data_IF_148442468094
#
_entry.id   IF_148442468094
#
_cell.length_a   1.000
_cell.length_b   1.000
_cell.length_c   1.000
_cell.angle_alpha   90.00
_cell.angle_beta   90.00
_cell.angle_gamma   90.00
#
_symmetry.space_group_name_H-M   'P 1'
#
loop_
_entity.id
_entity.type
_entity.pdbx_description
1 polymer ?
#
# COMPACT_ATOMS: atom_id res chain seq x y z
N UNK A 1 20.72 -8.22 1.04
CA UNK A 1 21.30 -7.39 1.84
C UNK A 1 20.29 -5.91 1.40
N UNK A 2 20.05 -5.73 2.10
CA UNK A 2 18.55 -4.49 2.30
C UNK A 2 19.74 -3.25 2.11
N UNK A 3 19.43 -2.36 0.66
CA UNK A 3 19.83 -1.13 0.99
C UNK A 3 19.93 -0.24 2.04
N UNK A 4 20.44 0.77 2.55
CA UNK A 4 19.62 1.78 3.65
C UNK A 4 18.96 2.58 2.84
N UNK A 5 18.09 3.05 3.84
CA UNK A 5 16.80 4.24 3.62
C UNK A 5 17.32 5.34 3.68
N UNK A 6 16.74 5.70 2.47
CA UNK A 6 17.91 7.36 2.04
C UNK A 6 16.88 8.20 2.05
N UNK A 7 15.85 8.16 2.84
CA UNK A 7 14.16 9.03 2.89
C UNK A 7 14.85 10.28 3.54
N UNK A 8 16.04 10.36 3.95
CA UNK A 8 16.16 12.12 4.80
C UNK A 8 17.24 12.65 4.29
N UNK A 9 17.80 12.01 3.48
CA UNK A 9 19.01 12.46 2.35
C UNK A 9 18.24 14.27 1.26
N UNK A 10 19.13 14.64 0.99
CA UNK A 10 19.02 15.76 0.40
C UNK A 10 18.11 15.06 -1.24
N UNK A 11 17.49 15.58 -1.58
CA UNK A 11 16.47 15.65 -2.95
C UNK A 11 15.61 14.06 -2.74
N UNK A 12 15.57 13.96 -1.58
CA UNK A 12 14.71 12.14 -1.41
C UNK A 12 13.49 13.25 -0.59
N UNK A 13 11.67 11.91 -0.58
CA UNK A 13 11.15 12.04 0.70
C UNK A 13 10.92 11.09 1.13
N UNK A 14 10.64 11.26 2.47
CA UNK A 14 10.30 9.96 2.90
C UNK A 14 8.47 10.01 2.63
N UNK A 15 8.53 8.26 2.03
CA UNK A 15 7.92 7.78 1.12
C UNK A 15 6.91 6.52 2.25
N UNK A 16 5.37 7.16 2.40
CA UNK A 16 4.47 6.23 3.31
C UNK A 16 3.52 5.27 1.77
N UNK A 17 3.73 3.91 2.35
CA UNK A 17 3.74 2.83 0.95
C UNK A 17 2.26 2.69 1.48
N UNK A 18 1.50 2.05 1.09
CA UNK A 18 -0.16 1.91 0.98
C UNK A 18 -0.44 0.72 0.00
N UNK A 19 -0.93 -0.23 0.45
CA UNK A 19 -1.41 -1.19 -0.20
C UNK A 19 -2.77 -0.94 -0.70
N UNK A 20 -3.49 -0.81 -2.16
CA UNK A 20 -4.57 -0.87 -2.62
C UNK A 20 -4.87 -2.09 -2.50
N UNK A 21 -5.91 -2.51 -2.00
CA UNK A 21 -6.98 -3.95 -2.49
C UNK A 21 -8.34 -3.87 -2.68
N UNK A 22 -8.87 -5.13 -2.48
CA UNK A 22 -10.74 -4.83 -2.92
C UNK A 22 -11.18 -4.70 -1.30
N UNK A 23 -10.69 -4.43 -0.29
CA UNK A 23 -11.40 -4.37 1.02
C UNK A 23 -11.11 -3.23 1.15
N UNK A 24 -12.71 -2.95 1.97
CA UNK A 24 -13.36 -1.36 2.30
C UNK A 24 -12.00 -0.67 3.31
N UNK A 25 -11.40 -1.51 4.07
CA UNK A 25 -10.28 -0.93 5.02
C UNK A 25 -9.15 -0.30 4.26
N UNK A 26 -9.22 -0.37 3.04
CA UNK A 26 -7.65 0.27 2.18
C UNK A 26 -7.97 1.42 2.51
N UNK A 27 -8.94 2.37 2.26
CA UNK A 27 -9.52 3.84 2.05
C UNK A 27 -9.31 4.51 3.59
N UNK A 28 -9.14 3.68 4.81
CA UNK A 28 -8.76 4.37 6.15
C UNK A 28 -7.22 4.23 6.44
N UNK A 29 -6.60 3.25 5.31
CA UNK A 29 -4.95 3.38 5.80
C UNK A 29 -4.14 4.25 4.40
N UNK A 30 -4.77 4.92 3.23
CA UNK A 30 -4.51 6.21 2.78
C UNK A 30 -5.01 6.97 2.95
N UNK A 31 -6.40 7.53 4.13
CA UNK A 31 -6.36 8.94 4.75
C UNK A 31 -5.73 8.84 5.84
N UNK A 32 -5.19 8.08 6.33
CA UNK A 32 -3.81 8.20 7.48
C UNK A 32 -2.38 8.62 6.63
N UNK A 33 -2.47 7.95 5.56
CA UNK A 33 -1.11 8.05 5.47
C UNK A 33 -0.94 9.29 4.51
N UNK A 34 -2.09 9.81 4.05
CA UNK A 34 -1.61 11.08 3.08
C UNK A 34 -1.93 11.78 3.88
N UNK A 35 -2.70 11.90 5.15
CA UNK A 35 -2.56 13.13 5.77
C UNK A 35 -1.74 13.27 6.45
N UNK A 36 -0.38 12.30 7.07
CA UNK A 36 0.95 12.20 7.41
C UNK A 36 1.78 12.91 6.94
N UNK A 37 1.72 12.16 5.18
CA UNK A 37 2.71 12.83 4.72
C UNK A 37 2.69 14.49 4.28
N UNK A 38 1.11 14.61 4.24
CA UNK A 38 1.30 16.35 4.02
C UNK A 38 1.83 17.04 5.49
N UNK A 39 1.60 16.52 6.35
CA UNK A 39 2.20 17.34 7.34
C UNK A 39 3.21 16.99 8.03
N UNK A 40 4.24 15.87 7.39
CA UNK A 40 5.29 15.88 7.80
C UNK A 40 6.68 15.70 6.29
N UNK A 41 5.79 16.13 5.21
CA UNK A 41 6.44 16.97 3.84
C UNK A 41 6.79 15.43 3.06
N UNK A 42 5.88 14.24 3.37
CA UNK A 42 6.65 13.25 2.81
C UNK A 42 5.62 13.18 1.38
N UNK A 43 5.88 11.51 1.00
CA UNK A 43 5.24 11.47 -0.13
C UNK A 43 4.64 10.18 0.11
N UNK A 44 3.60 9.68 -0.60
CA UNK A 44 2.61 8.62 -0.56
C UNK A 44 2.97 7.43 -2.10
N UNK A 45 3.11 6.57 -1.72
CA UNK A 45 3.27 5.40 -2.88
C UNK A 45 1.61 4.56 -2.82
N UNK A 46 0.77 4.05 -3.69
CA UNK A 46 0.07 3.58 -3.95
C UNK A 46 0.59 1.84 -4.64
N UNK A 47 0.38 0.99 -3.75
CA UNK A 47 0.36 -0.23 -4.32
C UNK A 47 -0.44 -1.27 -5.07
N UNK A 48 -0.87 -2.07 -5.82
CA UNK A 48 -1.60 -2.87 -6.32
C UNK A 48 -1.16 -3.86 -6.55
N UNK A 49 -1.45 -4.83 -5.75
CA UNK A 49 -0.73 -6.45 -6.06
C UNK A 49 -1.71 -7.19 -6.69
N UNK A 50 -1.53 -7.28 -8.52
CA UNK A 50 -2.20 -8.51 -8.78
C UNK A 50 -1.80 -9.86 -8.76
N UNK A 51 -2.78 -10.69 -7.78
CA UNK A 51 -2.68 -12.20 -7.37
C UNK A 51 -2.81 -13.15 -8.99
N UNK A 52 -1.80 -13.39 -9.52
CA UNK A 52 -1.97 -14.57 -10.15
C UNK A 52 -3.24 -15.82 -9.90
N UNK A 53 -3.99 -15.76 -10.14
CA UNK A 53 -5.25 -17.00 -10.25
C UNK A 53 -4.40 -18.54 -10.47
N UNK A 54 -4.55 -19.48 -10.20
CA UNK A 54 -3.90 -20.24 -10.32
C UNK A 54 -3.40 -21.01 -11.90
N UNK A 55 -2.85 -21.40 -12.21
CA UNK A 55 -2.07 -21.63 -13.80
C UNK A 55 -3.21 -22.68 -14.22
N UNK A 56 -4.12 -22.19 -14.87
CA UNK A 56 -4.91 -22.57 -15.73
C UNK A 56 -4.38 -22.17 -17.23
N UNK A 57 -3.49 -23.05 -17.83
CA UNK A 57 -2.84 -22.54 -19.04
C UNK A 57 -3.75 -22.10 -20.16
N UNK A 58 -5.04 -21.24 -20.52
CA UNK A 58 -5.62 -21.27 -21.90
C UNK A 58 -4.76 -20.38 -22.31
N UNK A 59 -3.78 -20.89 -23.34
CA UNK A 59 -3.34 -20.23 -24.07
C UNK A 59 -4.05 -18.81 -24.63
N UNK A 60 -4.00 -17.85 -24.95
CA UNK A 60 -4.50 -16.48 -25.01
C UNK A 60 -5.27 -15.98 -24.24
N UNK A 61 -6.45 -16.81 -23.71
CA UNK A 61 -7.37 -16.40 -22.27
C UNK A 61 -6.39 -15.46 -20.86
N UNK A 62 -5.69 -16.08 -20.77
CA UNK A 62 -4.38 -15.67 -19.98
C UNK A 62 -4.14 -14.41 -20.43
N UNK A 63 -3.63 -13.81 -21.26
CA UNK A 63 -3.06 -12.80 -21.73
C UNK A 63 -4.02 -11.41 -22.01
N UNK A 64 -5.53 -12.03 -22.21
CA UNK A 64 -6.41 -11.27 -22.22
C UNK A 64 -7.07 -11.09 -20.94
N UNK A 65 -6.97 -12.00 -20.03
CA UNK A 65 -7.40 -11.99 -18.05
C UNK A 65 -6.14 -10.68 -17.38
N UNK A 66 -5.30 -10.97 -17.63
CA UNK A 66 -4.02 -10.19 -17.56
C UNK A 66 -3.80 -8.76 -17.75
N UNK A 67 -4.17 -8.56 -18.93
CA UNK A 67 -4.54 -6.98 -19.68
C UNK A 67 -5.49 -6.57 -19.15
N UNK A 68 -6.63 -7.33 -18.76
CA UNK A 68 -8.13 -6.71 -17.67
C UNK A 68 -7.33 -6.75 -16.65
N UNK A 69 -6.84 -7.40 -15.89
CA UNK A 69 -6.82 -7.09 -14.73
C UNK A 69 -5.70 -6.17 -14.18
N UNK A 70 -5.13 -6.01 -15.20
CA UNK A 70 -4.03 -4.83 -15.21
C UNK A 70 -4.45 -3.33 -15.54
N UNK A 71 -5.91 -3.25 -16.41
CA UNK A 71 -6.62 -2.13 -16.67
C UNK A 71 -7.63 -1.61 -15.55
N UNK A 72 -8.06 -3.06 -15.01
CA UNK A 72 -8.56 -2.57 -13.51
C UNK A 72 -7.98 -2.25 -12.46
N UNK A 73 -6.76 -2.82 -12.19
CA UNK A 73 -5.63 -2.37 -11.53
C UNK A 73 -5.41 -0.86 -11.43
N UNK A 74 -5.32 -0.34 -12.73
CA UNK A 74 -5.04 1.10 -12.93
C UNK A 74 -6.27 2.01 -12.44
N UNK A 75 -7.48 1.46 -13.02
CA UNK A 75 -8.66 2.23 -12.82
C UNK A 75 -8.67 2.29 -11.31
N UNK A 76 -8.41 1.84 -10.53
CA UNK A 76 -8.49 1.51 -8.95
C UNK A 76 -7.49 2.11 -8.68
N UNK A 77 -6.61 2.07 -8.77
CA UNK A 77 -5.29 3.24 -8.55
C UNK A 77 -5.31 4.81 -8.83
N UNK A 78 -5.87 5.06 -9.92
CA UNK A 78 -6.13 6.59 -10.16
C UNK A 78 -7.52 7.36 -9.41
N UNK A 79 -8.56 6.39 -8.73
CA UNK A 79 -9.55 6.49 -7.74
C UNK A 79 -9.04 6.67 -6.45
N UNK A 80 -7.77 5.80 -6.32
CA UNK A 80 -7.43 5.99 -5.04
C UNK A 80 -6.20 7.49 -4.70
N UNK A 81 -5.59 7.76 -6.02
CA UNK A 81 -4.83 8.68 -6.00
C UNK A 81 -5.72 10.26 -6.23
N UNK A 82 -6.81 9.87 -6.69
CA UNK A 82 -7.61 11.33 -6.63
C UNK A 82 -8.14 11.39 -5.21
N UNK A 83 -8.55 10.92 -4.38
CA UNK A 83 -8.51 10.77 -3.16
C UNK A 83 -7.89 11.45 -2.24
N UNK A 84 -6.53 11.32 -2.60
CA UNK A 84 -5.93 11.46 -1.76
C UNK A 84 -5.07 12.91 -2.02
N UNK A 85 -5.60 12.91 -3.42
CA UNK A 85 -5.34 14.86 -3.64
C UNK A 85 -6.78 15.64 -2.77
N UNK A 86 -7.44 15.18 -3.07
CA UNK A 86 -8.52 16.06 -2.08
C UNK A 86 -8.60 15.86 -0.92
N UNK A 87 -7.80 14.84 0.09
CA UNK A 87 -7.65 14.82 0.99
C UNK A 87 -6.50 15.81 1.37
N UNK A 88 -5.32 15.78 0.62
CA UNK A 88 -4.16 16.31 1.08
C UNK A 88 -3.20 16.99 0.18
N UNK A 89 -4.01 16.93 -0.98
CA UNK A 89 -3.75 17.77 -2.14
C UNK A 89 -2.15 16.94 -2.35
N UNK A 90 -1.55 16.06 -2.52
CA UNK A 90 -0.91 15.00 -2.79
C UNK A 90 -0.88 14.39 -3.96
N UNK A 91 -0.12 13.92 -4.61
CA UNK A 91 -0.12 13.34 -5.97
C UNK A 91 0.83 11.80 -5.51
N UNK A 92 0.08 11.03 -5.10
CA UNK A 92 0.60 9.68 -5.09
C UNK A 92 1.39 9.22 -6.09
N UNK A 93 2.64 8.13 -6.19
CA UNK A 93 3.47 7.38 -6.98
C UNK A 93 2.46 6.26 -7.35
N UNK A 94 2.03 5.60 -8.13
CA UNK A 94 1.40 4.42 -8.67
C UNK A 94 1.95 3.40 -8.73
N UNK A 95 2.08 2.27 -8.06
CA UNK A 95 2.74 0.97 -8.40
C UNK A 95 1.98 -0.10 -8.93
N UNK A 96 2.06 -0.90 -9.91
CA UNK A 96 1.27 -2.36 -10.14
C UNK A 96 2.37 -3.67 -9.86
N UNK A 97 2.18 -4.55 -9.28
CA UNK A 97 3.50 -5.75 -9.25
C UNK A 97 2.25 -6.89 -9.09
N UNK A 98 2.74 -7.87 -9.78
CA UNK A 98 2.34 -9.16 -10.07
C UNK A 98 3.09 -9.89 -9.35
N UNK A 99 1.98 -11.28 -8.22
CA UNK A 99 2.84 -12.21 -7.78
C UNK A 99 2.04 -12.41 -6.55
N UNK A 100 3.15 -12.89 -5.28
CA UNK A 100 2.29 -12.92 -3.89
C UNK A 100 2.46 -11.38 -2.99
N UNK A 101 1.21 -11.14 -2.68
CA UNK A 101 1.21 -9.71 -2.17
C UNK A 101 2.08 -9.52 -1.27
N UNK A 102 2.63 -10.49 0.07
CA UNK A 102 3.13 -9.93 1.00
C UNK A 102 4.91 -9.98 0.18
N UNK A 103 5.26 -10.58 -0.72
CA UNK A 103 6.66 -10.67 -1.06
C UNK A 103 6.55 -9.67 -2.48
N UNK A 104 5.74 -9.32 -3.17
CA UNK A 104 6.17 -8.06 -3.89
C UNK A 104 6.00 -6.76 -2.75
N UNK A 105 5.24 -6.66 -2.31
CA UNK A 105 5.60 -5.59 -0.75
C UNK A 105 6.81 -5.34 -0.51
N UNK A 106 7.28 -6.10 -0.07
CA UNK A 106 8.88 -7.04 0.04
C UNK A 106 9.84 -6.18 -0.89
N UNK A 107 9.75 -6.45 -2.07
CA UNK A 107 10.49 -6.28 -3.01
C UNK A 107 10.13 -4.91 -3.59
N UNK A 108 9.33 -4.22 -3.69
CA UNK A 108 9.48 -3.14 -3.68
C UNK A 108 10.22 -1.88 -2.48
N UNK A 109 9.69 -2.24 -1.58
CA UNK A 109 10.63 -1.64 -0.34
C UNK A 109 11.79 -1.80 -0.69
N UNK A 110 12.42 -2.92 -0.73
CA UNK A 110 14.09 -3.47 -1.13
C UNK A 110 14.64 -2.33 -2.15
N UNK A 111 13.58 -2.04 -3.33
CA UNK A 111 14.09 -1.32 -4.37
C UNK A 111 13.95 -0.01 -4.49
N UNK A 112 12.84 0.76 -3.79
CA UNK A 112 12.95 2.06 -3.13
C UNK A 112 13.48 2.30 -2.09
N UNK A 113 14.11 2.77 -1.86
CA UNK A 113 15.12 3.15 -1.20
C UNK A 113 14.15 4.59 0.01
N UNK A 114 13.62 5.04 -0.59
CA UNK A 114 12.74 6.06 0.32
C UNK A 114 11.64 5.78 0.87
N UNK A 115 11.18 4.53 0.45
CA UNK A 115 10.11 4.02 1.77
C UNK A 115 10.65 3.65 2.85
N UNK A 116 9.74 4.63 3.87
CA UNK A 116 9.88 4.25 5.15
C UNK A 116 9.13 4.11 6.21
N UNK A 117 7.63 3.85 5.65
CA UNK A 117 6.87 2.68 6.50
C UNK A 117 5.96 2.10 5.82
N UNK A 118 5.18 0.82 5.73
CA UNK A 118 4.04 0.36 5.45
C UNK A 118 2.71 0.83 6.42
N UNK A 119 2.01 1.50 5.69
CA UNK A 119 1.03 1.44 6.22
C UNK A 119 -0.39 0.77 5.92
N UNK A 120 -0.93 -0.07 6.85
CA UNK A 120 -2.27 -0.94 6.32
C UNK A 120 -3.11 -0.53 7.27
N UNK A 121 -4.50 -0.92 7.14
CA UNK A 121 -5.60 -0.41 7.45
C UNK A 121 -6.09 -2.17 8.58
N UNK A 122 -6.57 -2.05 9.87
CA UNK A 122 -7.24 -3.34 10.32
C UNK A 122 -8.72 -3.65 9.57
N UNK A 123 -9.57 -4.52 9.41
CA UNK A 123 -10.53 -4.97 8.98
C UNK A 123 -11.65 -4.60 10.29
N UNK A 124 -12.88 -4.40 9.90
CA UNK A 124 -13.85 -4.43 10.75
C UNK A 124 -14.63 -5.84 11.59
N UNK A 125 -13.75 -6.83 10.74
CA UNK A 125 -13.95 -7.91 10.92
C UNK A 125 -13.92 -8.34 12.84
N UNK A 126 -14.53 -9.38 13.43
CA UNK A 126 -14.43 -9.68 14.45
C UNK A 126 -13.21 -11.22 14.59
N UNK A 127 -12.87 -11.47 13.16
CA UNK A 127 -12.18 -12.82 13.22
C UNK A 127 -11.08 -12.13 13.11
N UNK A 128 -9.89 -10.85 13.06
CA UNK A 128 -8.84 -10.49 13.26
C UNK A 128 -8.82 -9.06 12.53
N UNK A 129 -7.57 -8.95 12.21
CA UNK A 129 -7.36 -7.71 11.88
C UNK A 129 -7.07 -7.61 10.31
N UNK A 130 -7.46 -8.19 9.56
CA UNK A 130 -7.78 -8.94 7.97
C UNK A 130 -6.29 -9.56 7.45
N UNK A 131 -6.38 -10.72 6.23
CA UNK A 131 -5.44 -11.17 5.90
C UNK A 131 -4.31 -10.88 5.54
N UNK A 132 -4.11 -10.05 5.21
CA UNK A 132 -2.53 -8.86 4.60
C UNK A 132 -1.93 -8.69 6.66
N UNK A 133 -2.58 -8.09 7.10
CA UNK A 133 -1.75 -7.96 8.26
C UNK A 133 -1.53 -9.18 8.69
N UNK A 134 -2.44 -10.10 9.19
CA UNK A 134 -2.14 -11.28 9.38
C UNK A 134 -0.57 -12.06 8.73
N UNK A 135 -0.83 -11.81 7.76
CA UNK A 135 0.43 -12.13 6.94
C UNK A 135 1.93 -11.65 7.19
N UNK A 136 1.34 -10.36 7.50
CA UNK A 136 3.24 -9.69 7.60
C UNK A 136 3.22 -9.92 8.86
N UNK A 137 2.23 -9.57 9.74
CA UNK A 137 2.69 -9.79 11.11
C UNK A 137 3.14 -11.03 11.72
N UNK A 138 2.68 -12.18 10.88
CA UNK A 138 2.90 -13.66 11.67
C UNK A 138 4.24 -13.65 11.14
N UNK A 139 4.77 -13.53 9.94
CA UNK A 139 5.80 -13.87 8.97
C UNK A 139 7.05 -13.35 8.60
N UNK A 140 7.33 -12.32 10.01
CA UNK A 140 8.03 -11.39 9.73
C UNK A 140 8.10 -9.55 9.96
N UNK A 141 7.46 -9.46 10.87
CA UNK A 141 7.73 -8.32 11.93
C UNK A 141 8.86 -8.10 12.57
N UNK A 142 9.35 -9.45 12.88
CA UNK A 142 10.66 -8.68 13.71
C UNK A 142 12.07 -8.80 12.84
N UNK A 143 11.79 -8.96 11.21
CA UNK A 143 12.78 -8.64 10.45
C UNK A 143 12.41 -7.77 8.79
N UNK A 144 11.23 -7.19 9.17
CA UNK A 144 10.29 -6.75 8.29
C UNK A 144 11.04 -5.46 7.96
N UNK A 145 11.46 -5.12 6.82
CA UNK A 145 12.92 -3.98 6.52
C UNK A 145 12.54 -2.20 7.23
N UNK A 146 10.54 -2.16 6.97
CA UNK A 146 10.86 -1.00 7.41
C UNK A 146 9.34 -0.95 8.97
N UNK A 147 9.61 -0.06 9.58
CA UNK A 147 7.89 0.19 10.42
C UNK A 147 6.38 0.00 9.82
N UNK A 148 6.13 -0.59 10.33
CA UNK A 148 4.52 -0.80 9.78
C UNK A 148 3.54 -0.66 11.03
N UNK A 149 2.65 0.45 10.05
CA UNK A 149 1.85 1.40 10.88
C UNK A 149 0.14 0.78 10.49
N UNK A 150 -0.06 0.30 11.70
CA UNK A 150 -1.47 -0.49 11.55
C UNK A 150 -3.00 0.46 12.10
N UNK A 151 -3.78 1.01 10.90
CA UNK A 151 -4.78 1.99 11.36
C UNK A 151 -6.00 0.79 11.93
N UNK A 152 -6.64 1.01 12.69
CA UNK A 152 -7.61 0.84 13.67
C UNK A 152 -8.65 1.29 13.09
N UNK A 153 -9.72 0.26 12.63
CA UNK A 153 -10.97 0.03 12.08
C UNK A 153 -11.74 1.08 13.09
N UNK A 154 -11.79 1.67 14.26
CA UNK A 154 -13.01 2.03 14.53
C UNK A 154 -12.10 4.05 14.56
N UNK A 155 -11.69 4.16 13.73
CA UNK A 155 -10.97 5.88 13.23
C UNK A 155 -11.97 6.78 13.00
N UNK A 156 -12.39 7.47 12.97
CA UNK A 156 -13.18 8.21 11.89
C UNK A 156 -12.16 9.60 11.19
N UNK A 157 -12.62 9.79 9.88
CA UNK A 157 -11.51 10.99 9.44
C UNK A 157 -11.40 12.18 10.05
N UNK A 158 -11.76 12.36 11.06
CA UNK A 158 -11.37 13.80 12.07
C UNK A 158 -10.72 12.91 12.71
N UNK A 159 -10.83 12.22 13.22
CA UNK A 159 -9.76 11.10 14.82
C UNK A 159 -8.52 11.10 13.44
N UNK A 160 -8.86 10.75 12.36
CA UNK A 160 -7.54 10.35 11.80
C UNK A 160 -6.56 11.64 11.45
N UNK A 161 -7.40 12.93 11.36
CA UNK A 161 -6.64 14.37 10.76
C UNK A 161 -5.83 14.47 12.45
N UNK A 162 -6.52 14.44 13.02
CA UNK A 162 -5.83 14.99 14.47
C UNK A 162 -4.81 14.03 14.98
N UNK A 163 -4.58 13.11 14.37
CA UNK A 163 -3.42 12.03 15.13
C UNK A 163 -2.30 12.09 13.65
N UNK A 164 -2.27 12.46 12.67
CA UNK A 164 -1.58 12.00 11.18
C UNK A 164 -0.69 13.13 11.25
#
# INVERSE_FOLDING_TARGET
>A
MMRPRRSREEGHKRKFLVVIDDTPECIRALSYAARRAAHTGGAVVLLFVIEPEAPQSWLGVEDIMRAEAREQAQATLAKFAAKARDLANLDPEMVIREGKRAEEIRKLIETDEDIAILVLAAGESTEGPGPLVTAIAARGSGTFPVPITIVPATLSEEQMDAIA
#
